data_IF_632787604031
#
_entry.id   IF_632787604031
#
_cell.length_a   1.000
_cell.length_b   1.000
_cell.length_c   1.000
_cell.angle_alpha   90.00
_cell.angle_beta   90.00
_cell.angle_gamma   90.00
#
_symmetry.space_group_name_H-M   'P 1'
#
loop_
_entity.id
_entity.type
_entity.pdbx_description
1 polymer ?
#
# COMPACT_ATOMS: atom_id res chain seq x y z
N UNK A 1 41.18 47.96 32.76
CA UNK A 1 39.71 47.65 33.34
C UNK A 1 39.29 46.83 32.54
N UNK A 2 39.73 44.66 32.88
CA UNK A 2 38.47 44.05 32.25
C UNK A 2 37.27 44.10 32.51
N UNK A 3 36.47 44.09 31.03
CA UNK A 3 35.02 44.14 31.24
C UNK A 3 34.64 42.93 31.77
N UNK A 4 34.45 42.74 32.90
CA UNK A 4 33.68 41.35 33.55
C UNK A 4 33.02 40.64 32.38
N UNK A 5 32.97 39.10 32.43
CA UNK A 5 32.11 38.32 31.18
C UNK A 5 30.74 38.74 32.03
N UNK A 6 29.98 39.17 30.98
CA UNK A 6 28.45 39.49 31.56
C UNK A 6 28.21 37.74 31.94
N UNK A 7 27.05 37.32 33.15
CA UNK A 7 26.78 36.43 32.90
C UNK A 7 25.88 35.84 32.01
N UNK A 8 26.11 35.17 30.76
CA UNK A 8 25.29 35.01 29.91
C UNK A 8 24.02 34.31 30.62
N UNK A 9 22.91 34.89 30.78
CA UNK A 9 21.68 34.79 31.25
C UNK A 9 21.46 33.67 30.67
N UNK A 10 21.16 32.46 31.32
CA UNK A 10 20.94 30.54 31.07
C UNK A 10 19.45 31.06 30.16
N UNK A 11 19.23 29.45 29.27
CA UNK A 11 17.85 29.91 28.36
C UNK A 11 17.22 29.53 29.91
N UNK A 12 16.02 30.59 29.45
CA UNK A 12 14.68 30.67 30.21
C UNK A 12 13.41 30.03 29.59
N UNK A 13 13.46 30.04 28.41
CA UNK A 13 12.16 29.21 27.91
C UNK A 13 12.87 28.02 27.06
N UNK A 14 11.76 26.60 27.20
CA UNK A 14 12.23 25.22 26.17
C UNK A 14 12.31 25.82 24.91
N UNK A 15 12.08 26.78 24.31
CA UNK A 15 12.41 26.93 22.84
C UNK A 15 13.89 27.52 22.78
N UNK A 16 14.43 28.39 23.67
CA UNK A 16 15.94 28.80 23.82
C UNK A 16 16.91 27.33 24.29
N UNK A 17 16.61 26.60 25.40
CA UNK A 17 17.11 25.85 25.80
C UNK A 17 17.01 24.15 24.44
N UNK A 18 15.86 24.36 23.54
CA UNK A 18 16.03 23.72 22.33
C UNK A 18 16.94 24.24 21.31
N UNK A 19 17.20 25.66 21.02
CA UNK A 19 17.62 25.96 20.14
C UNK A 19 19.37 25.92 20.43
N UNK A 20 19.63 25.86 21.69
CA UNK A 20 20.72 25.62 22.15
C UNK A 20 21.62 24.26 21.83
N UNK A 21 20.71 23.32 22.71
CA UNK A 21 20.71 21.75 22.34
C UNK A 21 20.82 21.44 20.79
N UNK A 22 20.33 21.71 19.81
CA UNK A 22 20.76 21.84 18.31
C UNK A 22 21.66 22.70 18.22
N UNK A 23 22.28 23.30 18.39
CA UNK A 23 23.66 24.11 18.25
C UNK A 23 24.63 23.44 18.61
N UNK A 24 24.51 22.99 19.88
CA UNK A 24 25.71 21.59 20.07
C UNK A 24 25.93 20.46 19.71
N UNK A 25 24.23 20.03 19.31
CA UNK A 25 24.27 19.23 18.09
C UNK A 25 25.09 18.61 17.00
N UNK A 26 24.90 20.17 16.50
CA UNK A 26 25.27 20.51 15.17
C UNK A 26 26.60 21.26 14.56
N UNK A 27 27.53 21.31 15.96
CA UNK A 27 28.64 21.87 16.02
C UNK A 27 28.60 23.02 15.09
N UNK A 28 27.57 24.07 15.37
CA UNK A 28 27.05 25.32 14.78
C UNK A 28 27.29 25.58 13.16
N UNK A 29 26.77 24.07 12.32
CA UNK A 29 26.50 23.64 11.02
C UNK A 29 25.17 24.53 10.67
N UNK A 30 25.24 25.10 9.69
CA UNK A 30 23.79 25.88 9.37
C UNK A 30 22.66 24.69 8.82
N UNK A 31 21.30 24.81 9.01
CA UNK A 31 20.56 23.46 9.57
C UNK A 31 20.04 23.31 8.09
N UNK A 32 20.95 22.72 7.17
CA UNK A 32 20.57 22.04 5.95
C UNK A 32 19.09 21.38 5.51
N UNK A 33 18.55 20.91 6.82
CA UNK A 33 16.75 20.17 6.77
C UNK A 33 16.40 21.37 5.90
N UNK A 34 15.66 22.57 6.08
CA UNK A 34 15.05 23.36 5.53
C UNK A 34 15.23 23.68 3.99
N UNK A 35 16.20 23.04 3.63
CA UNK A 35 16.88 23.10 1.99
C UNK A 35 16.65 21.91 1.28
N UNK A 36 16.96 21.02 1.79
CA UNK A 36 16.39 19.38 1.35
C UNK A 36 14.74 19.33 1.20
N UNK A 37 13.73 20.00 2.17
CA UNK A 37 12.37 19.90 2.05
C UNK A 37 12.13 21.05 1.02
N UNK A 38 12.42 21.91 0.65
CA UNK A 38 12.21 22.84 -0.45
C UNK A 38 12.54 23.05 -1.77
N UNK A 39 13.36 21.86 -1.70
CA UNK A 39 13.67 20.93 -3.04
C UNK A 39 13.48 19.83 -2.86
N UNK A 40 13.35 18.77 -2.56
CA UNK A 40 12.32 17.86 -2.85
C UNK A 40 10.83 18.57 -2.70
N UNK A 41 9.98 19.05 -2.54
CA UNK A 41 8.77 19.83 -2.71
C UNK A 41 9.30 20.51 -4.33
N UNK A 42 10.17 20.98 -4.77
CA UNK A 42 10.39 21.84 -6.07
C UNK A 42 9.96 20.49 -6.78
N UNK A 43 11.00 19.61 -6.97
CA UNK A 43 11.24 18.44 -7.62
C UNK A 43 9.32 17.73 -7.74
N UNK A 44 8.97 17.82 -6.85
CA UNK A 44 7.80 16.45 -6.91
C UNK A 44 6.43 18.15 -7.52
N UNK A 45 6.51 19.33 -7.46
CA UNK A 45 5.73 20.24 -8.36
C UNK A 45 6.11 19.48 -10.15
N UNK A 46 7.41 19.38 -10.40
CA UNK A 46 8.00 19.40 -11.74
C UNK A 46 7.87 17.86 -11.95
N UNK A 47 7.47 17.10 -10.90
CA UNK A 47 7.64 15.70 -12.17
C UNK A 47 5.78 15.96 -11.50
N UNK A 48 4.76 16.32 -11.04
CA UNK A 48 3.43 16.58 -11.29
C UNK A 48 3.25 17.15 -12.98
N UNK A 49 3.81 18.39 -12.95
CA UNK A 49 2.98 18.74 -13.96
C UNK A 49 3.77 18.09 -15.28
N UNK A 50 5.10 17.77 -15.23
CA UNK A 50 5.70 16.67 -16.55
C UNK A 50 5.13 15.50 -16.70
N UNK A 51 4.96 14.27 -15.62
CA UNK A 51 4.30 13.16 -15.96
C UNK A 51 3.09 13.24 -15.16
N UNK A 52 2.22 13.61 -14.17
CA UNK A 52 1.22 13.93 -13.71
C UNK A 52 0.10 14.33 -14.33
N UNK A 53 -0.13 15.38 -14.86
CA UNK A 53 -0.91 16.18 -15.57
C UNK A 53 -0.63 15.25 -17.06
N UNK A 54 0.04 14.79 -17.74
CA UNK A 54 -0.10 13.78 -18.94
C UNK A 54 -0.80 12.44 -18.62
N UNK A 55 -0.68 11.76 -17.31
CA UNK A 55 -0.62 10.73 -17.07
C UNK A 55 -2.40 10.68 -16.60
N UNK A 56 -2.32 11.95 -16.01
CA UNK A 56 -4.07 12.27 -15.38
C UNK A 56 -4.89 12.77 -16.77
N UNK A 57 -4.41 13.46 -18.00
CA UNK A 57 -5.26 13.58 -18.67
C UNK A 57 -5.58 12.49 -20.18
N UNK A 58 -4.07 11.14 -19.78
CA UNK A 58 -4.72 9.73 -20.32
C UNK A 58 -5.43 8.81 -19.64
N UNK A 59 -5.74 9.22 -18.96
CA UNK A 59 -6.89 8.67 -17.90
C UNK A 59 -8.12 9.10 -17.74
N UNK A 60 -8.18 10.26 -18.17
CA UNK A 60 -9.83 11.18 -18.43
C UNK A 60 -10.28 10.54 -19.61
N UNK A 61 -9.12 10.34 -20.98
CA UNK A 61 -9.48 9.97 -22.28
C UNK A 61 -9.98 8.96 -22.40
N UNK A 62 -8.91 7.90 -21.38
CA UNK A 62 -9.36 6.70 -21.57
C UNK A 62 -10.71 5.94 -21.32
N UNK A 63 -10.77 7.01 -20.09
CA UNK A 63 -12.06 6.07 -19.23
C UNK A 63 -13.76 6.51 -19.70
N UNK A 64 -13.75 7.23 -21.03
CA UNK A 64 -15.00 7.46 -21.89
C UNK A 64 -15.73 8.36 -20.45
N UNK A 65 -15.42 9.97 -21.13
CA UNK A 65 -15.82 11.33 -20.28
C UNK A 65 -17.45 11.15 -19.98
N UNK A 66 -18.51 10.74 -21.11
CA UNK A 66 -19.67 10.07 -20.89
C UNK A 66 -20.23 9.04 -20.05
N UNK A 67 -19.69 8.38 -19.83
CA UNK A 67 -19.09 7.14 -19.20
C UNK A 67 -18.96 7.70 -17.85
N UNK A 68 -18.32 8.45 -17.39
CA UNK A 68 -17.67 8.99 -16.05
C UNK A 68 -18.99 10.02 -15.80
N UNK A 69 -19.44 11.01 -16.87
CA UNK A 69 -20.92 12.04 -16.27
C UNK A 69 -21.70 11.21 -15.86
N UNK A 70 -22.04 9.93 -16.17
CA UNK A 70 -23.04 9.40 -16.46
C UNK A 70 -23.44 8.78 -14.65
N UNK A 71 -22.46 8.20 -14.48
CA UNK A 71 -22.12 7.69 -12.85
C UNK A 71 -21.63 8.52 -11.76
N UNK A 72 -21.16 9.49 -12.26
CA UNK A 72 -20.29 9.95 -11.53
C UNK A 72 -20.61 11.39 -10.90
N UNK A 73 -21.62 12.04 -11.11
CA UNK A 73 -22.47 13.41 -11.27
C UNK A 73 -23.42 13.08 -10.36
N UNK A 74 -23.61 12.68 -10.05
CA UNK A 74 -24.76 12.06 -8.85
C UNK A 74 -24.53 11.08 -7.22
N UNK A 75 -25.42 10.98 -7.00
CA UNK A 75 -25.20 9.96 -5.55
C UNK A 75 -24.18 8.79 -4.88
N UNK A 76 -23.52 7.96 -6.50
CA UNK A 76 -22.90 7.37 -6.95
C UNK A 76 -21.86 8.14 -6.76
N UNK A 77 -20.94 8.87 -7.46
CA UNK A 77 -20.15 9.79 -7.42
C UNK A 77 -19.80 10.39 -5.96
N UNK A 78 -20.55 10.58 -5.30
CA UNK A 78 -20.00 11.05 -4.26
C UNK A 78 -19.88 10.22 -3.15
N UNK A 79 -20.63 9.04 -2.98
CA UNK A 79 -20.48 7.56 -2.63
C UNK A 79 -18.60 6.77 -2.96
N UNK A 80 -18.50 7.00 -4.25
CA UNK A 80 -17.51 6.37 -4.83
C UNK A 80 -16.21 6.99 -4.24
N UNK A 81 -16.30 8.65 -4.27
CA UNK A 81 -15.12 9.31 -4.30
C UNK A 81 -15.12 9.03 -2.04
N UNK A 82 -16.28 9.39 -1.59
CA UNK A 82 -16.20 9.63 -0.23
C UNK A 82 -15.89 8.07 0.31
N UNK A 83 -16.06 6.73 -0.26
CA UNK A 83 -15.09 5.85 0.24
C UNK A 83 -13.66 5.66 -0.23
N UNK A 84 -13.28 6.40 -1.20
CA UNK A 84 -12.07 6.15 -1.65
C UNK A 84 -11.01 7.54 -0.56
N UNK A 85 -11.63 8.43 -0.19
CA UNK A 85 -11.25 9.37 0.77
C UNK A 85 -11.18 8.50 2.16
N UNK A 86 -12.72 7.78 2.65
CA UNK A 86 -12.33 7.20 3.89
C UNK A 86 -11.15 5.66 3.80
N UNK A 87 -11.31 5.55 2.83
CA UNK A 87 -9.93 4.01 2.98
C UNK A 87 -8.45 4.94 2.51
N UNK A 88 -8.07 5.86 2.18
CA UNK A 88 -6.92 6.81 2.05
C UNK A 88 -6.78 7.22 3.87
N UNK A 89 -8.08 7.38 4.69
CA UNK A 89 -7.80 8.08 5.89
C UNK A 89 -7.47 6.73 6.77
N UNK A 90 -8.37 5.81 6.76
CA UNK A 90 -8.42 4.79 7.37
C UNK A 90 -6.69 3.99 6.97
N UNK A 91 -6.00 3.93 5.60
CA UNK A 91 -4.71 3.46 5.53
C UNK A 91 -3.76 4.73 5.88
N UNK A 92 -4.11 5.60 6.30
CA UNK A 92 -3.08 6.50 6.59
C UNK A 92 -3.00 6.45 8.60
N UNK A 93 -4.07 5.96 8.97
CA UNK A 93 -4.45 6.20 10.39
C UNK A 93 -3.40 4.22 11.08
N UNK A 94 -3.75 3.51 9.94
CA UNK A 94 -2.88 2.03 9.91
C UNK A 94 -1.43 2.35 9.90
N UNK A 95 -0.67 3.35 8.92
CA UNK A 95 0.27 3.99 8.52
C UNK A 95 0.89 4.44 9.41
N UNK A 96 0.48 5.61 10.35
CA UNK A 96 0.59 5.73 11.74
C UNK A 96 0.78 5.31 12.84
N UNK A 97 0.14 3.62 13.05
CA UNK A 97 0.00 2.45 13.66
C UNK A 97 1.81 2.28 13.92
N UNK A 98 2.44 1.98 12.63
CA UNK A 98 3.28 0.98 12.00
C UNK A 98 4.54 1.86 12.24
N UNK A 99 4.49 3.15 10.98
CA UNK A 99 5.05 4.01 11.02
C UNK A 99 5.03 5.76 11.09
N UNK A 100 4.47 6.65 12.25
CA UNK A 100 4.19 7.65 12.42
C UNK A 100 4.46 8.71 11.71
N UNK A 101 4.09 10.15 11.31
CA UNK A 101 4.14 11.19 10.74
C UNK A 101 5.79 12.09 11.77
N UNK A 102 6.08 11.37 12.71
CA UNK A 102 6.71 12.41 14.13
C UNK A 102 7.97 11.05 14.18
N UNK A 103 8.83 10.71 13.68
CA UNK A 103 9.86 9.88 13.61
C UNK A 103 10.78 11.06 13.21
N UNK A 104 11.63 12.05 14.35
CA UNK A 104 13.17 12.13 14.48
C UNK A 104 14.16 11.05 14.78
N UNK A 105 15.23 11.30 14.04
CA UNK A 105 16.50 10.16 14.48
C UNK A 105 16.53 10.14 15.71
N UNK A 106 17.45 8.46 15.77
CA UNK A 106 17.62 7.53 16.89
C UNK A 106 18.32 8.53 18.11
N UNK A 107 19.33 9.35 17.50
CA UNK A 107 20.66 9.78 18.25
C UNK A 107 19.88 11.68 18.95
N UNK A 108 18.19 12.01 18.34
CA UNK A 108 17.95 13.03 18.10
C UNK A 108 17.07 12.73 19.37
N UNK A 109 16.51 11.13 19.45
CA UNK A 109 15.57 11.03 20.73
C UNK A 109 16.25 10.76 21.98
N UNK A 110 17.32 10.06 21.50
CA UNK A 110 17.77 9.70 23.11
C UNK A 110 18.56 10.94 23.90
N UNK A 111 18.75 11.73 23.07
CA UNK A 111 19.48 13.15 23.42
C UNK A 111 18.73 14.17 23.94
N UNK A 112 17.72 14.50 23.17
CA UNK A 112 16.52 15.84 23.10
C UNK A 112 15.27 14.59 23.71
N UNK A 113 14.58 14.20 23.38
CA UNK A 113 13.34 13.90 23.32
C UNK A 113 13.50 13.12 24.88
N UNK A 114 14.38 12.84 25.55
CA UNK A 114 14.22 11.90 26.81
C UNK A 114 14.73 13.43 27.62
N UNK A 115 15.12 14.52 27.42
CA UNK A 115 15.03 15.91 28.24
C UNK A 115 13.70 16.05 29.25
N UNK A 116 14.22 16.49 29.85
CA UNK A 116 12.50 17.17 30.49
C UNK A 116 11.45 18.75 29.73
N UNK A 117 12.11 18.66 28.29
CA UNK A 117 11.79 19.91 27.55
C UNK A 117 10.47 18.95 27.27
N UNK A 118 9.23 20.44 26.59
CA UNK A 118 8.07 20.12 26.03
C UNK A 118 7.78 19.66 24.81
N UNK A 119 7.74 18.18 24.76
CA UNK A 119 6.98 17.40 23.61
C UNK A 119 6.98 18.06 22.49
N UNK A 120 5.72 18.67 22.81
CA UNK A 120 5.51 19.91 21.59
C UNK A 120 5.76 21.02 21.56
N UNK A 121 7.23 20.81 21.74
CA UNK A 121 8.17 22.04 21.11
C UNK A 121 9.23 21.45 20.43
N UNK A 122 9.81 20.16 21.16
CA UNK A 122 11.08 19.41 20.79
C UNK A 122 10.39 18.55 19.38
N UNK A 123 9.28 18.18 18.90
CA UNK A 123 8.74 17.38 18.02
C UNK A 123 8.26 18.41 16.97
N UNK A 124 7.92 19.60 17.34
CA UNK A 124 7.03 20.69 16.52
C UNK A 124 7.51 20.63 15.31
N UNK A 125 8.64 20.36 14.89
CA UNK A 125 9.32 20.90 13.11
C UNK A 125 9.35 19.53 13.02
N UNK A 126 9.58 18.38 13.31
CA UNK A 126 9.31 16.80 12.44
C UNK A 126 7.41 16.82 12.05
N UNK A 127 6.66 17.25 13.06
CA UNK A 127 5.60 17.35 12.45
C UNK A 127 4.77 18.35 11.24
N UNK A 128 5.23 19.56 11.84
CA UNK A 128 5.31 20.83 10.39
C UNK A 128 6.03 20.12 9.26
N UNK A 129 6.74 19.41 9.13
CA UNK A 129 7.82 19.05 7.68
C UNK A 129 6.67 18.07 7.29
N UNK A 130 6.35 16.92 7.94
CA UNK A 130 5.35 15.69 7.14
C UNK A 130 3.97 16.18 6.85
N UNK A 131 3.40 17.32 7.98
CA UNK A 131 1.93 18.33 7.49
C UNK A 131 2.38 18.91 6.42
N UNK A 132 3.25 19.58 6.28
CA UNK A 132 3.60 20.18 5.10
C UNK A 132 3.67 19.39 3.55
N UNK A 133 4.31 18.00 3.88
CA UNK A 133 4.41 17.14 2.68
C UNK A 133 3.16 16.65 2.88
N UNK A 134 2.14 16.38 3.15
CA UNK A 134 0.63 15.92 3.16
C UNK A 134 -0.16 16.75 2.88
N UNK A 135 -0.13 18.55 2.64
CA UNK A 135 -0.60 19.67 2.55
C UNK A 135 0.03 19.67 0.86
N UNK A 136 0.95 19.62 0.60
CA UNK A 136 1.29 19.83 -0.42
C UNK A 136 1.15 18.34 -1.52
N UNK A 137 1.67 17.22 -1.18
CA UNK A 137 0.83 15.78 -1.89
C UNK A 137 -0.80 16.31 -2.39
N UNK A 138 -1.66 16.23 -0.78
CA UNK A 138 -2.49 16.56 -1.69
C UNK A 138 -3.36 17.35 -2.38
N UNK A 139 -2.11 18.92 -2.62
CA UNK A 139 -2.87 19.88 -3.17
C UNK A 139 -2.15 19.20 -4.74
N UNK A 140 -0.62 19.10 -4.72
CA UNK A 140 -0.66 18.43 -5.82
C UNK A 140 -1.47 17.47 -6.65
N UNK A 141 -1.76 16.31 -5.89
CA UNK A 141 -2.71 15.80 -6.39
C UNK A 141 -4.08 16.15 -6.83
N UNK A 142 -4.54 16.67 -5.90
CA UNK A 142 -5.77 17.98 -6.63
C UNK A 142 -5.63 18.34 -8.36
N UNK A 143 -4.44 19.59 -8.39
CA UNK A 143 -4.51 20.16 -9.10
C UNK A 143 -3.89 19.02 -10.26
N UNK A 144 -3.15 17.87 -10.03
CA UNK A 144 -2.72 16.59 -11.05
C UNK A 144 -4.27 16.96 -11.72
N UNK A 145 -5.10 15.84 -11.24
CA UNK A 145 -6.43 15.28 -11.25
C UNK A 145 -7.32 16.05 -12.02
N UNK A 146 -7.27 17.31 -11.62
CA UNK A 146 -8.42 18.94 -11.67
C UNK A 146 -7.87 19.37 -13.49
N UNK A 147 -6.91 19.74 -13.55
CA UNK A 147 -5.64 20.01 -14.82
C UNK A 147 -5.88 18.81 -15.91
N UNK A 148 -5.87 17.78 -15.06
CA UNK A 148 -6.27 16.67 -16.31
C UNK A 148 -7.97 16.38 -16.76
N UNK A 149 -8.68 16.48 -15.58
CA UNK A 149 -10.15 17.12 -16.33
C UNK A 149 -10.61 18.22 -17.47
N UNK A 150 -9.58 19.43 -17.55
CA UNK A 150 -9.61 20.32 -17.76
C UNK A 150 -9.28 20.22 -18.91
N UNK A 151 -8.68 19.83 -19.10
CA UNK A 151 -6.94 19.47 -20.49
C UNK A 151 -7.40 18.13 -21.18
N UNK A 152 -8.60 17.73 -20.89
CA UNK A 152 -9.19 16.25 -21.53
C UNK A 152 -10.86 16.86 -21.89
N UNK A 153 -11.21 18.34 -21.18
CA UNK A 153 -12.02 18.70 -21.66
C UNK A 153 -13.22 17.96 -20.47
N UNK A 154 -13.34 17.07 -19.86
CA UNK A 154 -14.34 16.46 -19.07
C UNK A 154 -14.85 17.66 -17.88
N UNK A 155 -13.87 18.78 -17.97
CA UNK A 155 -15.01 20.03 -16.65
C UNK A 155 -14.40 21.14 -17.09
N UNK A 156 -14.79 21.83 -17.00
CA UNK A 156 -14.70 23.56 -17.04
C UNK A 156 -13.58 24.20 -16.08
N UNK A 157 -12.35 25.12 -16.82
CA UNK A 157 -11.53 25.43 -16.07
C UNK A 157 -11.74 25.80 -14.45
N UNK A 158 -12.96 26.22 -14.15
CA UNK A 158 -13.10 26.49 -12.76
C UNK A 158 -13.36 25.42 -11.85
N UNK A 159 -13.07 23.59 -12.20
CA UNK A 159 -12.98 23.08 -11.74
C UNK A 159 -11.31 22.76 -10.97
N UNK A 160 -10.88 23.66 -11.60
CA UNK A 160 -9.50 23.07 -10.77
C UNK A 160 -9.68 24.37 -9.41
N UNK A 161 -10.23 24.75 -9.20
CA UNK A 161 -10.64 25.35 -7.73
C UNK A 161 -11.34 24.50 -6.93
N UNK A 162 -12.23 23.82 -6.88
CA UNK A 162 -12.69 22.84 -5.89
C UNK A 162 -11.54 21.54 -5.95
N UNK A 163 -11.20 20.70 -7.03
CA UNK A 163 -9.77 20.33 -7.22
C UNK A 163 -8.76 19.85 -6.32
N UNK A 164 -8.58 21.31 -6.20
CA UNK A 164 -7.10 21.81 -5.71
C UNK A 164 -7.44 21.74 -3.87
N UNK A 165 -8.38 22.24 -4.03
CA UNK A 165 -8.97 22.56 -2.46
C UNK A 165 -9.64 21.55 -1.78
N UNK A 166 -10.04 20.47 -2.62
CA UNK A 166 -10.68 18.82 -2.10
C UNK A 166 -9.17 18.36 -1.79
N UNK A 167 -8.10 18.18 -2.99
CA UNK A 167 -6.92 17.87 -2.53
C UNK A 167 -5.57 18.29 -1.28
N UNK A 168 -6.48 19.20 -1.08
CA UNK A 168 -5.47 19.86 0.24
C UNK A 168 -6.33 19.59 1.49
N UNK A 169 -7.96 19.63 1.70
CA UNK A 169 -8.52 19.06 2.71
C UNK A 169 -8.38 17.66 2.95
N UNK A 170 -8.02 16.46 1.94
CA UNK A 170 -7.88 15.16 1.96
C UNK A 170 -6.43 15.11 2.34
N UNK A 171 -5.21 15.71 2.06
CA UNK A 171 -3.93 15.82 2.72
C UNK A 171 -4.10 16.58 3.91
N UNK A 172 -4.90 17.41 4.59
CA UNK A 172 -4.85 17.45 5.79
C UNK A 172 -5.84 16.44 6.50
N UNK A 173 -6.93 15.87 6.09
CA UNK A 173 -7.03 14.66 6.89
C UNK A 173 -6.56 13.57 7.06
N UNK A 174 -5.65 13.56 6.07
CA UNK A 174 -4.73 12.43 5.89
C UNK A 174 -3.72 12.46 7.00
N UNK A 175 -2.99 13.43 6.82
CA UNK A 175 -2.35 13.86 8.13
C UNK A 175 -2.65 13.81 8.92
N UNK A 176 -3.71 14.47 9.52
CA UNK A 176 -4.29 14.13 10.49
C UNK A 176 -4.89 12.49 11.25
N UNK A 177 -5.06 11.70 10.09
CA UNK A 177 -5.21 10.57 10.87
C UNK A 177 -3.86 9.75 10.75
N UNK A 178 -3.37 9.82 10.26
CA UNK A 178 -1.37 9.47 9.98
C UNK A 178 -1.21 9.91 11.82
N UNK A 179 -0.85 11.07 12.17
CA UNK A 179 -0.46 11.42 13.37
C UNK A 179 -1.14 10.61 14.45
N UNK A 180 -3.00 10.41 14.44
CA UNK A 180 -3.91 10.04 15.24
C UNK A 180 -3.46 8.63 15.33
N UNK A 181 -3.08 7.47 14.46
CA UNK A 181 -2.70 6.07 14.19
C UNK A 181 -1.30 6.63 14.66
N UNK A 182 -0.43 7.22 14.77
CA UNK A 182 0.90 6.99 15.52
C UNK A 182 0.50 7.30 17.39
N UNK A 183 -0.21 8.01 17.37
CA UNK A 183 -0.79 8.54 19.15
C UNK A 183 -1.42 7.12 19.92
N UNK A 184 -2.10 6.26 19.02
CA UNK A 184 -2.67 5.73 19.59
C UNK A 184 -2.07 4.24 19.54
N UNK A 185 -0.62 3.85 18.97
CA UNK A 185 -0.11 2.98 18.57
C UNK A 185 0.18 2.19 20.26
N UNK A 186 0.00 3.18 21.19
CA UNK A 186 0.67 2.92 22.36
C UNK A 186 -0.46 2.89 23.41
N UNK A 187 -0.35 1.84 24.50
CA UNK A 187 -1.39 1.46 24.79
C UNK A 187 -2.12 2.28 25.90
N UNK A 188 -1.27 3.40 26.43
CA UNK A 188 -1.11 4.87 27.42
C UNK A 188 -1.60 6.02 26.60
N UNK A 189 -1.52 5.82 25.11
CA UNK A 189 -2.01 7.19 24.36
C UNK A 189 -3.35 7.60 24.84
N UNK A 190 -3.81 8.83 24.81
CA UNK A 190 -4.68 9.71 25.03
C UNK A 190 -5.56 8.99 24.01
N UNK A 191 -6.85 8.85 24.40
CA UNK A 191 -8.03 8.03 23.37
C UNK A 191 -8.93 9.27 23.43
N UNK A 192 -8.80 9.80 22.33
CA UNK A 192 -10.29 10.99 21.97
C UNK A 192 -10.07 11.74 20.68
N UNK A 193 -11.22 12.36 19.98
CA UNK A 193 -11.49 13.13 18.87
C UNK A 193 -10.56 14.64 19.07
N UNK A 194 -10.58 14.99 20.34
CA UNK A 194 -9.22 16.16 20.85
C UNK A 194 -7.97 15.43 20.41
N UNK A 195 -7.35 15.23 20.18
CA UNK A 195 -5.86 14.09 19.70
C UNK A 195 -5.73 14.36 18.23
N UNK A 196 -6.79 15.04 17.65
CA UNK A 196 -6.82 14.83 16.31
C UNK A 196 -6.76 16.36 15.76
N UNK A 197 -7.24 17.69 16.68
CA UNK A 197 -8.13 18.30 16.76
C UNK A 197 -6.67 19.79 16.80
N UNK A 198 -6.28 18.89 18.30
CA UNK A 198 -4.67 19.88 18.68
C UNK A 198 -3.56 19.33 18.64
N UNK A 199 -2.61 19.74 17.87
CA UNK A 199 -1.41 19.27 17.11
C UNK A 199 -0.19 19.57 18.66
N UNK A 200 -0.22 20.49 19.54
CA UNK A 200 0.44 20.05 20.70
C UNK A 200 -0.15 18.83 22.03
N UNK A 201 -1.48 18.49 21.77
CA UNK A 201 -1.67 17.35 22.49
C UNK A 201 -1.77 16.15 22.21
N UNK A 202 -1.20 16.22 20.62
CA UNK A 202 -1.32 14.88 19.96
C UNK A 202 0.50 14.75 20.30
N UNK A 203 1.15 15.56 20.06
CA UNK A 203 2.82 15.58 20.17
C UNK A 203 3.15 15.33 21.84
N UNK A 204 2.48 15.94 23.16
CA UNK A 204 2.40 15.78 23.92
C UNK A 204 2.24 14.15 24.72
N UNK A 205 1.15 13.62 23.75
CA UNK A 205 0.87 12.15 24.00
C UNK A 205 1.63 10.89 23.12
N UNK A 206 2.84 11.17 22.50
CA UNK A 206 3.41 10.42 21.73
C UNK A 206 4.56 10.02 23.18
N UNK A 207 4.55 8.75 23.00
CA UNK A 207 5.16 8.23 24.12
C UNK A 207 6.69 7.73 23.40
N UNK A 208 7.66 8.38 24.12
CA UNK A 208 9.24 7.91 23.88
C UNK A 208 9.36 6.69 23.46
N UNK A 209 9.05 5.71 24.23
CA UNK A 209 9.53 4.38 23.55
C UNK A 209 8.87 3.63 22.26
N UNK A 210 7.61 3.98 22.31
CA UNK A 210 6.96 4.29 20.44
C UNK A 210 7.82 4.71 19.55
N UNK A 211 8.32 5.92 19.57
CA UNK A 211 8.98 7.02 19.02
C UNK A 211 10.36 6.16 18.75
N UNK A 212 10.81 5.98 19.85
CA UNK A 212 12.64 4.74 19.40
C UNK A 212 12.51 3.49 18.46
N UNK A 213 11.08 2.61 19.05
CA UNK A 213 10.33 1.63 18.02
C UNK A 213 9.97 2.02 16.95
N UNK A 214 9.44 2.93 16.50
CA UNK A 214 8.75 3.56 14.95
C UNK A 214 10.28 3.78 14.54
N UNK A 215 11.31 4.67 15.37
CA UNK A 215 12.54 5.00 14.18
C UNK A 215 13.34 3.78 14.04
N UNK A 216 13.52 3.05 14.96
CA UNK A 216 14.47 1.75 14.97
C UNK A 216 13.63 1.51 13.44
N UNK A 217 12.53 1.22 13.58
CA UNK A 217 11.52 0.15 12.18
C UNK A 217 12.03 0.66 11.26
N UNK A 218 11.80 1.91 11.07
CA UNK A 218 11.58 2.57 9.96
C UNK A 218 13.57 2.75 9.28
N UNK A 219 14.47 2.69 10.16
CA UNK A 219 15.97 2.55 10.10
C UNK A 219 16.00 1.08 9.05
N UNK A 220 15.00 -0.16 9.47
CA UNK A 220 15.52 -1.16 9.46
C UNK A 220 14.71 -1.39 8.02
N UNK A 221 13.51 -0.68 8.03
CA UNK A 221 12.82 -0.83 6.56
C UNK A 221 13.56 -0.13 5.39
N UNK A 222 14.29 0.91 6.18
CA UNK A 222 15.23 1.57 4.66
C UNK A 222 16.04 1.29 4.12
N UNK A 223 16.87 0.11 5.05
CA UNK A 223 18.13 -0.65 5.03
C UNK A 223 17.26 -1.57 4.10
N UNK A 224 16.53 -2.38 4.27
CA UNK A 224 16.11 -3.56 3.90
C UNK A 224 15.54 -3.47 2.51
N UNK A 225 14.76 -2.27 2.31
CA UNK A 225 14.68 -1.43 0.82
C UNK A 225 15.62 -0.75 -0.34
N UNK A 226 16.34 -0.72 0.30
CA UNK A 226 17.88 -0.35 -0.10
C UNK A 226 18.72 -1.81 -0.38
N UNK A 227 18.69 -2.36 0.24
CA UNK A 227 19.13 -3.95 -0.19
C UNK A 227 18.04 -4.75 -0.99
N UNK A 228 16.89 -4.55 -1.25
CA UNK A 228 16.29 -5.23 -2.21
C UNK A 228 15.79 -6.18 -1.61
N UNK A 229 15.60 -6.21 -0.14
CA UNK A 229 15.04 -7.20 0.88
C UNK A 229 13.72 -6.98 1.63
N UNK A 230 12.54 -7.13 0.81
CA UNK A 230 11.26 -6.73 0.99
C UNK A 230 11.23 -7.76 2.21
N UNK A 231 11.51 -8.71 2.32
CA UNK A 231 10.72 -9.60 3.48
C UNK A 231 11.43 -9.40 4.81
N UNK A 232 12.56 -8.46 4.67
CA UNK A 232 13.35 -8.14 6.46
C UNK A 232 11.86 -6.63 6.18
N UNK A 233 12.17 -6.22 5.27
CA UNK A 233 10.95 -4.68 5.51
C UNK A 233 9.77 -5.20 6.20
N UNK A 234 8.94 -6.26 5.04
CA UNK A 234 7.48 -7.19 5.81
C UNK A 234 7.79 -7.44 7.28
N UNK A 235 8.25 -8.50 7.78
CA UNK A 235 9.24 -8.95 9.17
C UNK A 235 8.66 -7.55 10.09
N UNK A 236 9.39 -6.63 9.91
CA UNK A 236 9.17 -5.59 10.89
C UNK A 236 8.20 -4.61 10.78
N UNK A 237 7.42 -4.64 9.61
CA UNK A 237 5.63 -4.32 9.83
C UNK A 237 4.90 -5.10 10.37
N UNK A 238 5.41 -6.58 10.36
CA UNK A 238 3.98 -7.51 10.63
C UNK A 238 3.55 -7.17 12.08
N UNK A 239 2.82 -7.26 12.70
CA UNK A 239 1.94 -7.31 13.51
C UNK A 239 2.20 -9.03 14.48
N UNK A 240 2.63 -8.68 15.82
CA UNK A 240 2.44 -10.10 16.40
C UNK A 240 1.02 -10.97 16.17
N UNK A 241 1.00 -12.01 15.61
CA UNK A 241 -0.57 -13.17 16.24
C UNK A 241 -0.64 -13.16 17.38
N UNK A 242 -1.84 -12.68 18.13
CA UNK A 242 -1.96 -12.42 19.70
C UNK A 242 -3.14 -13.19 19.67
N UNK A 243 -4.22 -13.69 18.60
CA UNK A 243 -5.87 -14.72 18.51
C UNK A 243 -5.18 -15.93 18.48
N UNK A 244 -6.09 -16.86 19.14
CA UNK A 244 -5.93 -18.06 18.83
C UNK A 244 -4.79 -18.98 18.77
N UNK A 245 -3.84 -18.75 19.79
CA UNK A 245 -2.56 -19.10 19.76
C UNK A 245 -2.41 -20.27 19.96
N UNK A 246 -3.80 -20.73 21.12
CA UNK A 246 -3.39 -22.47 21.70
C UNK A 246 -4.69 -23.23 20.47
N UNK A 247 -4.82 -22.72 19.86
CA UNK A 247 -5.26 -23.66 18.33
C UNK A 247 -4.85 -24.29 17.75
N UNK A 248 -4.33 -25.99 17.92
CA UNK A 248 -3.28 -26.94 17.04
C UNK A 248 -4.09 -27.22 15.83
N UNK A 249 -3.46 -27.37 14.63
CA UNK A 249 -3.36 -27.77 13.53
C UNK A 249 -3.77 -29.37 13.79
N UNK A 250 -4.17 -29.98 13.14
CA UNK A 250 -4.90 -31.42 13.51
C UNK A 250 -4.46 -32.07 11.87
N UNK A 251 -3.95 -33.20 11.81
CA UNK A 251 -3.55 -34.11 11.04
C UNK A 251 -4.24 -34.35 9.86
N UNK A 252 -4.32 -33.75 8.62
CA UNK A 252 -5.27 -34.20 7.82
C UNK A 252 -3.91 -34.19 6.35
N UNK A 253 -4.76 -35.66 5.32
CA UNK A 253 -3.55 -35.05 3.89
C UNK A 253 -3.18 -33.88 3.51
N UNK A 254 -2.25 -34.65 2.67
CA UNK A 254 -1.02 -33.75 2.60
C UNK A 254 -1.36 -31.96 2.53
N UNK A 255 -2.58 -32.12 1.30
CA UNK A 255 -2.92 -31.04 1.01
C UNK A 255 -3.93 -30.44 1.84
N UNK A 256 -4.54 -30.75 2.32
CA UNK A 256 -5.70 -30.45 3.43
C UNK A 256 -4.75 -29.75 4.58
N UNK A 257 -3.77 -30.47 5.35
CA UNK A 257 -2.98 -29.91 5.91
C UNK A 257 -2.73 -28.64 5.87
N UNK A 258 -2.21 -28.21 4.56
CA UNK A 258 -1.28 -27.31 4.13
C UNK A 258 -2.70 -26.06 4.00
N UNK A 259 -3.99 -26.36 3.57
CA UNK A 259 -5.02 -25.88 3.09
C UNK A 259 -5.58 -25.45 4.43
N UNK A 260 -5.88 -26.33 6.03
CA UNK A 260 -5.98 -26.12 6.90
C UNK A 260 -5.09 -24.97 7.97
N UNK A 261 -3.84 -24.81 7.59
CA UNK A 261 -2.71 -24.02 7.76
C UNK A 261 -3.01 -22.69 7.50
N UNK A 262 -3.53 -22.84 6.41
CA UNK A 262 -3.40 -21.42 5.68
C UNK A 262 -5.02 -20.48 6.31
N UNK A 263 -5.80 -21.79 6.41
CA UNK A 263 -6.87 -20.86 7.13
C UNK A 263 -6.99 -20.55 8.74
N UNK A 264 -6.42 -21.03 9.19
CA UNK A 264 -6.21 -20.93 10.81
C UNK A 264 -5.11 -19.78 10.94
N UNK A 265 -4.13 -19.51 9.80
CA UNK A 265 -3.31 -18.08 9.87
C UNK A 265 -4.50 -17.23 9.56
N UNK A 266 -5.24 -16.88 8.46
CA UNK A 266 -6.21 -15.89 8.45
C UNK A 266 -7.06 -15.97 9.50
N UNK A 267 -8.01 -16.82 10.21
CA UNK A 267 -8.33 -16.45 11.66
C UNK A 267 -7.59 -16.21 12.24
N UNK A 268 -6.07 -16.10 12.34
CA UNK A 268 -5.78 -15.90 13.49
C UNK A 268 -4.95 -13.99 13.36
N UNK A 269 -5.13 -13.47 11.95
CA UNK A 269 -4.90 -12.37 11.10
C UNK A 269 -6.93 -11.87 10.55
N UNK A 270 -7.30 -11.50 11.17
CA UNK A 270 -8.78 -11.47 10.88
C UNK A 270 -8.71 -10.19 9.97
N UNK A 271 -7.56 -9.07 9.98
CA UNK A 271 -7.41 -8.00 9.14
C UNK A 271 -7.14 -8.39 8.08
N UNK A 272 -6.17 -9.83 7.32
CA UNK A 272 -6.22 -10.00 6.25
C UNK A 272 -6.72 -10.16 5.43
N UNK A 273 -8.20 -11.63 6.28
CA UNK A 273 -9.20 -12.15 5.69
C UNK A 273 -10.24 -11.00 5.34
N UNK A 274 -10.45 -10.03 5.84
CA UNK A 274 -11.73 -8.85 5.80
C UNK A 274 -11.00 -8.16 4.19
N UNK A 275 -9.66 -7.69 4.56
CA UNK A 275 -9.18 -6.87 3.96
C UNK A 275 -9.30 -7.28 2.31
N UNK A 276 -8.79 -8.60 2.62
CA UNK A 276 -8.76 -9.42 1.28
C UNK A 276 -10.25 -9.95 0.58
N UNK A 277 -11.37 -10.26 1.69
CA UNK A 277 -12.86 -10.32 1.01
C UNK A 277 -13.04 -8.93 0.23
N UNK A 278 -12.59 -7.40 0.78
CA UNK A 278 -13.25 -6.36 0.64
C UNK A 278 -12.41 -5.75 -1.05
N UNK A 279 -11.17 -6.28 -0.65
CA UNK A 279 -10.29 -5.78 -2.16
C UNK A 279 -10.97 -6.66 -3.74
N UNK A 280 -10.97 -8.16 -3.03
CA UNK A 280 -11.79 -9.13 -3.86
C UNK A 280 -12.99 -8.93 -4.39
N UNK A 281 -13.62 -8.63 -3.20
CA UNK A 281 -15.15 -8.22 -3.92
C UNK A 281 -15.34 -7.41 -4.88
N UNK A 282 -14.48 -6.32 -4.13
CA UNK A 282 -15.02 -5.09 -4.91
C UNK A 282 -14.14 -5.04 -6.21
N UNK A 283 -13.05 -6.27 -6.66
CA UNK A 283 -12.41 -6.29 -8.19
C UNK A 283 -13.31 -7.53 -8.49
N UNK A 284 -13.92 -8.72 -7.90
CA UNK A 284 -14.94 -9.40 -8.56
C UNK A 284 -16.01 -9.03 -9.58
N UNK A 285 -16.65 -8.06 -8.36
CA UNK A 285 -17.81 -7.01 -8.90
C UNK A 285 -17.32 -6.15 -9.96
N UNK A 286 -16.33 -5.64 -9.81
CA UNK A 286 -15.64 -4.24 -10.99
C UNK A 286 -15.54 -5.25 -12.46
N UNK A 287 -14.67 -6.60 -12.19
CA UNK A 287 -15.34 -7.58 -13.21
C UNK A 287 -16.10 -8.02 -13.65
N UNK A 288 -17.09 -8.12 -12.85
CA UNK A 288 -18.37 -8.75 -13.17
C UNK A 288 -19.26 -7.70 -14.24
N UNK A 289 -18.84 -6.54 -13.46
CA UNK A 289 -19.35 -5.55 -14.03
C UNK A 289 -18.76 -4.93 -15.50
N UNK A 290 -17.74 -5.22 -15.82
CA UNK A 290 -17.23 -5.05 -17.18
C UNK A 290 -17.60 -5.79 -18.14
N UNK A 291 -18.48 -6.82 -17.75
CA UNK A 291 -19.13 -7.97 -18.94
C UNK A 291 -20.33 -6.84 -19.44
N UNK A 292 -20.62 -5.99 -18.86
CA UNK A 292 -21.86 -5.45 -19.13
C UNK A 292 -21.44 -4.74 -20.40
N UNK A 293 -22.27 -4.57 -21.28
CA UNK A 293 -22.34 -3.71 -22.82
C UNK A 293 -21.64 -2.09 -21.91
N UNK A 294 -20.75 -1.36 -22.57
CA UNK A 294 -20.93 0.45 -22.36
C UNK A 294 -19.92 0.35 -20.54
N UNK A 295 -19.74 -0.85 -20.35
CA UNK A 295 -18.75 -0.29 -18.96
C UNK A 295 -17.55 -0.53 -19.86
N UNK A 296 -16.26 0.89 -19.48
CA UNK A 296 -15.06 1.01 -20.11
C UNK A 296 -13.88 0.00 -19.72
N UNK A 297 -13.03 -0.54 -20.31
CA UNK A 297 -11.96 -1.03 -19.49
C UNK A 297 -11.32 -1.12 -18.41
N UNK A 298 -11.17 0.26 -18.39
CA UNK A 298 -10.74 0.97 -16.63
C UNK A 298 -11.25 0.20 -15.55
N UNK A 299 -12.67 0.25 -15.82
CA UNK A 299 -13.17 -0.53 -14.65
C UNK A 299 -12.67 -2.54 -14.02
N UNK A 300 -11.97 -2.62 -15.66
CA UNK A 300 -11.65 -4.14 -15.71
C UNK A 300 -10.09 -4.13 -15.01
N UNK A 301 -9.63 -2.58 -15.33
CA UNK A 301 -8.13 -2.20 -14.85
C UNK A 301 -8.10 -2.91 -13.23
N UNK A 302 -9.18 -1.25 -12.46
CA UNK A 302 -9.07 -1.11 -11.16
C UNK A 302 -9.82 -2.81 -10.82
N UNK A 303 -10.81 -3.75 -11.69
CA UNK A 303 -10.74 -4.73 -10.63
C UNK A 303 -10.17 -5.74 -10.64
N UNK A 304 -8.87 -6.50 -11.94
CA UNK A 304 -7.71 -7.07 -11.60
C UNK A 304 -6.76 -6.52 -10.70
N UNK A 305 -6.56 -5.39 -10.36
CA UNK A 305 -5.90 -5.01 -9.37
C UNK A 305 -6.40 -5.18 -7.87
N UNK A 306 -7.75 -4.40 -7.74
CA UNK A 306 -8.38 -4.85 -6.80
C UNK A 306 -8.40 -6.61 -6.42
N UNK A 307 -8.47 -7.49 -7.28
CA UNK A 307 -8.25 -8.84 -7.11
C UNK A 307 -6.93 -9.35 -6.67
N UNK A 308 -5.83 -9.15 -7.23
CA UNK A 308 -4.29 -9.33 -7.32
C UNK A 308 -4.19 -9.07 -5.65
N UNK A 309 -4.63 -7.96 -4.94
CA UNK A 309 -4.47 -7.34 -4.14
C UNK A 309 -5.01 -7.72 -2.63
N UNK A 310 -6.32 -8.22 -2.94
CA UNK A 310 -7.13 -9.03 -2.39
C UNK A 310 -6.67 -10.66 -2.24
N UNK A 311 -7.00 -11.43 -3.13
CA UNK A 311 -6.23 -11.98 -3.65
C UNK A 311 -4.49 -12.94 -2.25
N UNK A 312 -3.74 -11.55 -2.67
CA UNK A 312 -2.43 -11.78 -1.58
C UNK A 312 -2.63 -10.87 -0.43
N UNK A 313 -3.67 -10.65 0.16
CA UNK A 313 -4.29 -11.18 1.76
C UNK A 313 -4.24 -12.05 1.94
N UNK A 314 -4.81 -13.39 1.02
CA UNK A 314 -5.07 -14.81 1.46
C UNK A 314 -3.77 -15.59 1.23
N UNK A 315 -2.80 -15.25 0.57
CA UNK A 315 -1.99 -16.11 0.23
C UNK A 315 -0.48 -15.79 0.75
N UNK A 316 -0.91 -15.64 1.94
CA UNK A 316 0.72 -15.43 2.83
C UNK A 316 1.42 -16.53 3.22
N UNK A 317 0.44 -17.66 3.34
CA UNK A 317 1.41 -19.25 3.35
C UNK A 317 1.93 -19.20 2.40
N UNK A 318 1.44 -19.02 1.22
CA UNK A 318 2.54 -18.66 0.21
C UNK A 318 3.84 -18.28 -0.10
N UNK A 319 3.65 -17.31 0.06
CA UNK A 319 4.28 -16.20 0.37
C UNK A 319 6.14 -16.55 1.38
N UNK A 320 5.12 -17.26 2.76
CA UNK A 320 6.12 -17.61 3.43
C UNK A 320 7.02 -18.78 3.31
N UNK A 321 6.15 -19.46 2.35
CA UNK A 321 6.83 -20.66 1.55
C UNK A 321 7.74 -20.13 1.05
N UNK A 322 7.58 -19.23 0.26
CA UNK A 322 8.56 -18.77 -1.22
C UNK A 322 9.53 -18.43 0.12
N UNK A 323 9.67 -17.67 1.45
CA UNK A 323 10.17 -17.03 1.77
C UNK A 323 11.59 -18.45 2.65
N UNK A 324 10.77 -19.13 3.07
CA UNK A 324 11.73 -20.35 3.04
C UNK A 324 12.03 -21.51 2.04
N UNK A 325 12.01 -21.14 0.97
CA UNK A 325 12.76 -21.91 0.07
C UNK A 325 14.56 -22.15 0.93
N UNK A 326 14.85 -23.77 0.57
CA UNK A 326 15.84 -24.04 0.80
C UNK A 326 15.80 -24.80 2.31
N UNK A 327 14.86 -24.52 2.70
CA UNK A 327 14.25 -25.56 4.52
C UNK A 327 13.54 -26.45 4.33
N UNK A 328 14.20 -27.50 5.00
CA UNK A 328 13.72 -29.07 4.58
C UNK A 328 12.13 -29.02 4.99
N UNK A 329 11.18 -29.50 4.00
CA UNK A 329 9.79 -29.68 4.35
C UNK A 329 9.56 -30.32 5.40
N UNK A 330 8.61 -29.32 6.62
CA UNK A 330 8.55 -29.54 7.56
C UNK A 330 7.22 -30.74 7.55
N UNK A 331 6.59 -30.90 6.29
CA UNK A 331 5.21 -32.32 6.28
C UNK A 331 5.66 -33.09 5.44
N UNK A 332 7.31 -33.25 4.93
CA UNK A 332 7.10 -34.49 3.78
C UNK A 332 6.83 -34.17 2.50
N UNK A 333 6.29 -33.08 2.19
CA UNK A 333 5.86 -33.12 1.12
C UNK A 333 7.19 -32.69 -0.15
N UNK A 334 6.99 -32.89 -0.94
CA UNK A 334 7.87 -31.88 -2.30
C UNK A 334 7.48 -30.32 -2.37
N UNK A 335 8.71 -29.90 -2.34
CA UNK A 335 8.81 -28.46 -1.95
C UNK A 335 7.72 -27.68 -3.26
N UNK A 336 7.88 -28.14 -4.51
CA UNK A 336 6.41 -27.84 -5.33
C UNK A 336 5.48 -28.39 -5.14
N UNK A 337 5.05 -29.25 -4.21
CA UNK A 337 3.61 -29.59 -4.43
C UNK A 337 3.21 -28.51 -2.75
N UNK A 338 4.16 -28.81 -1.78
CA UNK A 338 3.54 -27.64 -0.50
C UNK A 338 3.20 -26.21 -1.38
N UNK A 339 4.19 -25.80 -2.42
CA UNK A 339 4.06 -24.30 -2.97
C UNK A 339 2.63 -24.29 -3.59
N UNK A 340 1.97 -25.58 -4.24
CA UNK A 340 0.59 -25.50 -5.21
C UNK A 340 -0.78 -25.49 -4.09
N UNK A 341 -0.15 -26.51 -2.62
CA UNK A 341 -1.33 -26.39 -1.75
C UNK A 341 -1.30 -25.31 -1.11
N UNK A 342 -0.39 -24.19 -1.00
CA UNK A 342 -0.70 -23.10 -0.59
C UNK A 342 -1.96 -22.12 -1.37
N UNK A 343 -2.45 -22.91 -2.72
CA UNK A 343 -3.18 -22.05 -3.54
C UNK A 343 -4.45 -22.09 -2.90
N UNK A 344 -4.82 -23.18 -2.45
CA UNK A 344 -5.89 -23.96 -2.69
C UNK A 344 -7.06 -22.78 -1.52
N UNK A 345 -6.74 -22.49 -0.19
CA UNK A 345 -7.13 -21.41 0.52
C UNK A 345 -7.74 -20.50 0.10
N UNK A 346 -6.74 -19.50 -0.33
CA UNK A 346 -7.02 -18.44 -1.53
C UNK A 346 -7.54 -18.03 -2.67
N UNK A 347 -7.65 -19.56 -3.18
CA UNK A 347 -8.72 -19.88 -4.57
C UNK A 347 -9.78 -20.03 -4.12
N UNK A 348 -10.22 -20.62 -2.84
CA UNK A 348 -11.88 -21.22 -2.57
C UNK A 348 -12.23 -20.07 -1.96
N UNK A 349 -11.31 -19.37 -1.39
CA UNK A 349 -11.68 -17.87 -0.95
C UNK A 349 -12.02 -17.06 -2.36
N UNK A 350 -11.65 -16.52 -2.88
CA UNK A 350 -11.49 -15.64 -4.43
C UNK A 350 -13.02 -16.42 -4.92
N UNK A 351 -12.92 -17.56 -5.46
CA UNK A 351 -14.35 -18.53 -6.11
C UNK A 351 -15.06 -17.88 -5.09
N UNK A 352 -15.38 -18.39 -4.14
CA UNK A 352 -16.61 -17.62 -3.19
C UNK A 352 -17.12 -16.35 -3.51
N UNK A 353 -16.07 -15.37 -3.18
CA UNK A 353 -16.45 -14.31 -2.92
C UNK A 353 -17.01 -13.73 -4.65
N UNK A 354 -16.01 -14.41 -5.83
CA UNK A 354 -16.38 -14.39 -7.43
C UNK A 354 -17.79 -14.45 -7.72
N UNK A 355 -18.12 -15.77 -7.12
CA UNK A 355 -19.86 -16.24 -7.62
C UNK A 355 -20.50 -15.11 -6.47
N UNK A 356 -20.39 -14.91 -5.44
CA UNK A 356 -20.91 -13.72 -4.71
C UNK A 356 -21.25 -12.32 -5.55
N UNK A 357 -20.23 -11.94 -5.96
CA UNK A 357 -19.98 -10.84 -6.23
C UNK A 357 -20.86 -10.74 -7.92
N UNK A 358 -20.61 -11.48 -8.83
CA UNK A 358 -20.94 -11.95 -10.27
C UNK A 358 -22.83 -12.24 -9.85
N UNK A 359 -23.28 -12.88 -8.95
CA UNK A 359 -24.20 -13.32 -8.64
C UNK A 359 -25.20 -11.84 -8.36
N UNK A 360 -24.61 -11.28 -7.49
CA UNK A 360 -25.28 -9.84 -7.15
C UNK A 360 -25.15 -8.90 -8.62
N UNK A 361 -24.25 -9.17 -9.37
CA UNK A 361 -24.23 -8.35 -10.65
C UNK A 361 -25.44 -8.88 -11.97
N UNK A 362 -25.44 -9.84 -11.70
CA UNK A 362 -26.52 -11.16 -12.23
C UNK A 362 -27.90 -10.16 -12.44
N UNK A 363 -28.18 -10.25 -10.69
CA UNK A 363 -29.25 -9.93 -9.98
C UNK A 363 -29.63 -8.52 -10.52
N UNK A 364 -28.77 -7.88 -10.13
CA UNK A 364 -28.68 -6.45 -10.05
C UNK A 364 -28.92 -5.47 -11.58
N UNK A 365 -28.20 -6.25 -12.34
CA UNK A 365 -27.80 -5.08 -13.46
C UNK A 365 -28.22 -6.27 -14.72
N UNK A 366 -28.51 -7.42 -14.75
CA UNK A 366 -28.98 -8.07 -15.81
C UNK A 366 -28.15 -8.49 -16.39
N UNK A 367 -26.80 -8.75 -15.78
CA UNK A 367 -25.44 -9.77 -16.11
C UNK A 367 -26.07 -10.88 -16.16
N UNK A 368 -26.09 -11.58 -17.36
CA UNK A 368 -25.77 -13.00 -18.32
C UNK A 368 -24.79 -14.01 -17.13
N UNK A 369 -25.20 -15.26 -17.68
CA UNK A 369 -24.56 -15.90 -17.09
C UNK A 369 -22.65 -15.75 -17.18
N UNK A 370 -22.15 -14.94 -18.14
CA UNK A 370 -21.04 -14.67 -17.92
C UNK A 370 -20.49 -13.37 -17.03
N UNK A 371 -21.08 -13.05 -15.90
CA UNK A 371 -20.82 -12.15 -15.12
C UNK A 371 -20.61 -12.60 -13.46
N UNK A 372 -20.74 -14.04 -13.96
CA UNK A 372 -20.85 -15.47 -12.83
C UNK A 372 -19.01 -16.04 -13.34
N UNK A 373 -19.24 -16.30 -14.84
CA UNK A 373 -18.19 -17.44 -15.10
C UNK A 373 -16.60 -16.24 -14.75
N UNK A 374 -16.97 -14.93 -15.68
CA UNK A 374 -15.92 -14.27 -16.01
C UNK A 374 -14.81 -13.94 -14.42
N UNK A 375 -15.51 -13.66 -13.34
CA UNK A 375 -14.32 -13.17 -12.62
C UNK A 375 -13.97 -14.55 -11.81
N UNK A 376 -14.63 -16.07 -11.81
CA UNK A 376 -13.90 -17.16 -11.32
C UNK A 376 -13.18 -17.64 -12.16
N UNK A 377 -13.05 -17.10 -13.53
CA UNK A 377 -11.96 -17.45 -14.83
C UNK A 377 -10.88 -16.91 -14.61
N UNK A 378 -10.73 -15.92 -13.76
CA UNK A 378 -9.67 -15.28 -13.18
C UNK A 378 -8.81 -15.56 -12.21
N UNK A 379 -9.55 -16.45 -11.56
CA UNK A 379 -8.71 -17.53 -10.66
C UNK A 379 -7.39 -17.83 -11.03
N UNK A 380 -6.96 -18.43 -11.79
CA UNK A 380 -6.06 -19.09 -12.58
C UNK A 380 -4.84 -18.01 -12.58
N UNK A 381 -5.39 -16.94 -13.15
CA UNK A 381 -3.77 -15.90 -13.34
C UNK A 381 -3.57 -15.34 -12.61
N UNK A 382 -4.77 -14.72 -11.23
CA UNK A 382 -4.12 -13.99 -10.05
C UNK A 382 -3.61 -15.28 -8.84
N UNK A 383 -3.74 -16.58 -8.82
CA UNK A 383 -3.15 -17.59 -8.22
C UNK A 383 -1.80 -17.74 -9.19
N UNK A 384 -1.55 -17.56 -10.54
CA UNK A 384 -0.37 -17.56 -10.85
C UNK A 384 0.50 -16.94 -11.03
N UNK A 385 -0.08 -15.96 -10.71
CA UNK A 385 0.79 -14.39 -10.64
C UNK A 385 1.37 -14.30 -9.09
N UNK A 386 0.33 -14.82 -7.86
CA UNK A 386 0.67 -15.06 -6.69
C UNK A 386 1.81 -15.80 -6.57
N UNK A 387 1.86 -17.37 -6.76
CA UNK A 387 3.15 -18.42 -7.51
C UNK A 387 4.47 -17.46 -7.83
N UNK A 388 4.17 -16.93 -8.59
CA UNK A 388 5.31 -16.21 -9.43
C UNK A 388 5.84 -15.29 -8.61
N UNK A 389 5.18 -14.64 -8.06
CA UNK A 389 5.65 -13.16 -6.80
C UNK A 389 6.18 -13.72 -5.61
N UNK A 390 5.80 -14.95 -5.24
CA UNK A 390 5.80 -15.73 -4.46
C UNK A 390 7.77 -16.38 -4.41
N UNK A 391 8.11 -16.93 -5.70
CA UNK A 391 9.01 -17.55 -5.85
C UNK A 391 9.81 -16.93 -6.68
N UNK A 392 9.66 -15.33 -7.38
CA UNK A 392 10.68 -14.75 -7.83
C UNK A 392 11.88 -14.61 -7.72
N UNK A 393 12.37 -14.56 -6.51
CA UNK A 393 13.76 -14.67 -5.93
C UNK A 393 14.15 -12.96 -5.70
N UNK A 394 15.46 -13.20 -5.00
CA UNK A 394 16.36 -11.82 -5.11
C UNK A 394 16.48 -10.63 -6.49
N UNK A 395 16.15 -9.42 -6.67
CA UNK A 395 16.60 -8.68 -7.50
C UNK A 395 17.94 -9.12 -7.81
N UNK A 396 18.29 -9.35 -9.06
CA UNK A 396 20.00 -9.30 -9.36
C UNK A 396 20.75 -8.62 -9.28
N UNK A 397 21.98 -8.60 -8.87
CA UNK A 397 22.94 -7.40 -8.35
C UNK A 397 22.84 -6.41 -9.45
N UNK A 398 22.64 -7.15 -10.66
CA UNK A 398 22.92 -6.38 -11.44
C UNK A 398 21.81 -4.70 -11.99
N UNK A 399 20.68 -5.36 -10.92
CA UNK A 399 19.58 -4.17 -11.29
C UNK A 399 19.81 -3.20 -10.29
N UNK A 400 21.01 -3.05 -9.11
CA UNK A 400 21.60 -2.06 -8.32
C UNK A 400 22.50 -1.14 -8.94
N UNK A 401 22.23 -0.65 -10.06
CA UNK A 401 23.01 0.18 -11.09
C UNK A 401 22.88 1.76 -10.46
N UNK A 402 23.92 2.62 -9.96
CA UNK A 402 24.08 3.61 -9.65
C UNK A 402 22.58 4.48 -10.64
N UNK A 403 21.52 5.85 -9.67
CA UNK A 403 21.01 6.44 -10.84
C UNK A 403 19.68 5.55 -11.39
N UNK A 404 19.14 4.16 -11.54
CA UNK A 404 18.17 3.35 -11.31
C UNK A 404 17.67 2.46 -10.90
N UNK A 405 18.61 1.79 -9.90
CA UNK A 405 18.09 0.83 -8.95
C UNK A 405 16.73 1.10 -8.23
N UNK A 406 16.41 2.12 -8.41
CA UNK A 406 15.11 1.85 -7.39
C UNK A 406 13.88 1.90 -8.10
N UNK A 407 13.90 2.31 -9.66
CA UNK A 407 13.11 1.86 -10.85
C UNK A 407 13.32 0.66 -11.31
N UNK A 408 14.63 -0.04 -11.15
CA UNK A 408 14.88 -1.68 -11.90
C UNK A 408 14.32 -2.58 -10.66
N UNK A 409 14.62 -2.53 -9.06
CA UNK A 409 13.84 -3.29 -7.99
C UNK A 409 12.51 -3.19 -8.06
N UNK A 410 11.88 -1.80 -8.37
CA UNK A 410 10.51 -1.51 -8.73
C UNK A 410 9.69 -2.15 -9.26
N UNK A 411 9.87 -2.36 -11.09
CA UNK A 411 9.60 -3.17 -11.84
C UNK A 411 9.93 -4.77 -11.73
N UNK A 412 11.41 -5.29 -11.19
CA UNK A 412 11.31 -6.92 -10.83
C UNK A 412 9.83 -6.87 -10.11
N UNK A 413 9.50 -6.16 -8.84
CA UNK A 413 8.60 -6.57 -7.81
C UNK A 413 6.80 -6.05 -8.67
N UNK A 414 6.86 -5.22 -9.57
CA UNK A 414 5.30 -4.93 -10.13
C UNK A 414 5.63 -5.96 -11.00
N UNK A 415 6.66 -7.01 -11.76
CA UNK A 415 6.51 -8.01 -12.48
C UNK A 415 4.73 -8.96 -13.06
N UNK A 416 4.66 -9.69 -11.74
CA UNK A 416 3.67 -10.23 -11.45
C UNK A 416 1.92 -9.27 -11.36
N UNK A 417 1.81 -8.44 -10.83
CA UNK A 417 1.13 -7.66 -10.45
C UNK A 417 0.95 -7.06 -12.61
N UNK A 418 1.75 -6.66 -12.96
CA UNK A 418 2.18 -6.25 -14.16
C UNK A 418 1.70 -6.92 -15.12
N UNK A 419 1.82 -8.64 -15.06
CA UNK A 419 1.45 -9.50 -16.08
C UNK A 419 0.04 -9.76 -15.73
N UNK A 420 -0.76 -9.86 -14.73
CA UNK A 420 -2.11 -10.00 -14.42
C UNK A 420 -2.87 -8.92 -14.72
N UNK A 421 -2.54 -7.68 -14.83
CA UNK A 421 -3.44 -6.56 -15.10
C UNK A 421 -3.30 -6.40 -16.77
N UNK A 422 -2.14 -6.95 -16.98
CA UNK A 422 -1.98 -6.58 -18.69
C UNK A 422 -3.28 -7.39 -19.02
N UNK A 423 -2.68 -9.14 -18.78
CA UNK A 423 -3.06 -10.05 -19.42
C UNK A 423 -4.97 -9.89 -18.86
N UNK A 424 -4.98 -9.40 -17.55
CA UNK A 424 -6.67 -9.77 -17.36
C UNK A 424 -7.61 -8.11 -17.86
N UNK A 425 -7.12 -7.22 -18.06
CA UNK A 425 -7.22 -6.24 -18.81
C UNK A 425 -7.57 -6.55 -20.28
N UNK A 426 -6.99 -7.38 -20.66
CA UNK A 426 -6.59 -7.89 -22.61
C UNK A 426 -7.38 -8.19 -22.64
N UNK A 427 -7.81 -9.46 -22.08
CA UNK A 427 -8.51 -10.48 -21.61
C UNK A 427 -9.85 -9.96 -21.99
N UNK A 428 -10.36 -8.59 -20.74
CA UNK A 428 -11.75 -8.60 -20.69
C UNK A 428 -12.31 -7.97 -21.73
N UNK A 429 -11.29 -7.16 -22.23
CA UNK A 429 -11.30 -6.14 -23.65
C UNK A 429 -11.49 -6.86 -24.92
N UNK A 430 -11.14 -8.23 -24.57
CA UNK A 430 -11.34 -8.70 -26.36
C UNK A 430 -12.54 -10.03 -25.76
N UNK A 431 -13.43 -9.85 -24.44
CA UNK A 431 -14.41 -10.20 -24.43
C UNK A 431 -15.66 -9.03 -24.95
N UNK A 432 -15.46 -8.21 -24.53
CA UNK A 432 -16.34 -7.37 -25.06
C UNK A 432 -16.31 -6.89 -26.38
N UNK A 433 -14.85 -6.89 -27.31
CA UNK A 433 -14.78 -6.44 -28.75
C UNK A 433 -15.11 -7.76 -29.93
N UNK A 434 -14.24 -8.63 -29.08
CA UNK A 434 -14.13 -10.12 -30.06
C UNK A 434 -14.76 -11.12 -29.49
N UNK A 435 -15.42 -11.14 -28.60
CA UNK A 435 -16.03 -12.64 -27.98
C UNK A 435 -15.26 -13.29 -27.28
N UNK A 436 -16.15 -14.60 -26.24
CA UNK A 436 -15.55 -15.21 -25.61
C UNK A 436 -14.16 -15.88 -26.02
N UNK A 437 -14.35 -16.71 -27.31
CA UNK A 437 -13.80 -17.08 -27.53
C UNK A 437 -12.23 -16.79 -27.80
N UNK A 438 -11.95 -15.65 -28.11
CA UNK A 438 -10.61 -14.66 -27.77
C UNK A 438 -10.11 -14.19 -26.27
N UNK A 439 -11.22 -13.71 -26.18
CA UNK A 439 -11.18 -13.64 -24.19
C UNK A 439 -10.74 -14.88 -23.55
N UNK A 440 -11.05 -16.27 -23.61
CA UNK A 440 -10.91 -17.40 -23.17
C UNK A 440 -9.61 -17.78 -23.20
N UNK A 441 -8.95 -17.74 -24.90
CA UNK A 441 -7.82 -18.49 -25.26
C UNK A 441 -6.76 -16.94 -24.12
N UNK A 442 -6.69 -15.97 -24.57
CA UNK A 442 -6.26 -15.02 -23.81
C UNK A 442 -5.76 -15.43 -22.23
N UNK A 443 -6.86 -14.97 -21.71
CA UNK A 443 -6.86 -15.85 -20.53
C UNK A 443 -6.57 -16.86 -19.65
N UNK A 444 -6.33 -18.08 -20.99
CA UNK A 444 -5.76 -19.30 -20.91
C UNK A 444 -4.11 -19.39 -20.65
N UNK A 445 -3.71 -18.90 -22.02
CA UNK A 445 -2.57 -18.78 -21.81
C UNK A 445 -1.61 -17.63 -21.16
N UNK A 446 -1.98 -16.51 -20.57
CA UNK A 446 -1.56 -15.90 -20.32
C UNK A 446 -1.66 -16.53 -18.75
N UNK A 447 -2.91 -17.41 -17.80
CA UNK A 447 -2.28 -17.91 -16.47
C UNK A 447 -1.44 -19.59 -16.86
N UNK A 448 -1.73 -20.10 -17.75
CA UNK A 448 -1.00 -20.97 -18.28
C UNK A 448 1.08 -20.63 -18.43
N UNK A 449 1.34 -19.07 -18.89
CA UNK A 449 2.49 -18.63 -18.24
C UNK A 449 3.28 -18.56 -17.16
N UNK A 450 1.56 -17.40 -16.20
CA UNK A 450 2.06 -17.56 -14.88
C UNK A 450 2.33 -19.05 -13.72
N UNK A 451 1.73 -19.48 -14.38
CA UNK A 451 1.73 -20.81 -13.37
C UNK A 451 2.94 -21.66 -13.37
N UNK A 452 3.34 -21.81 -15.47
CA UNK A 452 4.03 -22.55 -16.01
C UNK A 452 5.58 -21.46 -15.43
N UNK A 453 6.19 -20.55 -15.30
CA UNK A 453 6.68 -19.28 -15.02
C UNK A 453 7.09 -19.63 -13.15
N UNK A 454 6.24 -19.60 -12.63
CA UNK A 454 5.88 -19.86 -10.84
C UNK A 454 6.69 -21.17 -10.74
N UNK A 455 6.17 -21.98 -11.05
CA UNK A 455 6.79 -23.82 -10.86
C UNK A 455 7.51 -23.67 -11.51
N UNK A 456 8.71 -23.22 -12.44
CA UNK A 456 10.04 -23.18 -12.68
C UNK A 456 10.25 -22.39 -11.74
N UNK A 457 10.44 -21.14 -11.22
CA UNK A 457 10.77 -21.13 -9.97
C UNK A 457 11.10 -21.31 -8.65
N UNK A 458 9.73 -22.35 -9.01
CA UNK A 458 9.98 -23.00 -7.18
C UNK A 458 10.79 -24.14 -7.44
N UNK A 459 11.02 -24.83 -8.88
CA UNK A 459 11.61 -25.56 -8.86
C UNK A 459 13.29 -25.14 -8.91
N UNK A 460 13.39 -24.14 -9.48
CA UNK A 460 14.85 -23.65 -9.35
C UNK A 460 15.21 -23.14 -8.13
N UNK A 461 14.59 -22.96 -7.30
CA UNK A 461 14.65 -22.25 -6.03
C UNK A 461 15.17 -23.93 -4.85
N UNK A 462 14.20 -25.10 -5.40
CA UNK A 462 14.51 -25.83 -5.03
C UNK A 462 15.56 -26.93 -4.90
N UNK A 463 16.26 -26.54 -6.29
CA UNK A 463 17.58 -27.25 -6.97
C UNK A 463 18.58 -26.51 -6.77
N UNK A 464 18.61 -24.86 -6.15
CA UNK A 464 19.45 -24.12 -6.16
C UNK A 464 20.25 -24.36 -4.28
N UNK A 465 19.53 -24.51 -3.64
CA UNK A 465 19.71 -25.08 -2.20
C UNK A 465 19.83 -26.59 -1.68
N UNK A 466 19.88 -27.33 -2.82
CA UNK A 466 20.54 -28.58 -2.78
C UNK A 466 22.01 -28.65 -3.66
N UNK A 467 22.05 -27.74 -4.48
CA UNK A 467 23.28 -27.60 -4.55
C UNK A 467 24.90 -26.90 -3.80
#
# INVERSE_FOLDING_TARGET
MSKAPGEIAGPTTDRERLAQAREVIRGGLPDKGNGNAVYAAYVAVIASLVYGVPASRAFFEFVDPAWLSRHLTGVQGVLVVGAVVVALLLLAHRLGSVRGPVVPDLPYLDQVAVSALDRAVVLRRTWRLSLFGCLLGGLLTGAVVGTGMVVAAVAPPLALVPTTLGGLVVGLGFAGAWLWGQVRSWPTGARGPATVLREARSLRALHHVGLRTQAARAVTIGGAVLAGDLRAARLDVASPTTRLRRRRLRARGPVAVVAARDWLGLRRSPGALLVGAVLSGAGCWALAQSTTPGVPNIVAFVGVVACYLGYGAWAEGLRLQGDNAGTPPLIGLAYGQEALAHLVTPSILYAVVALLAGGAVTLTSGGGAVALAWPLGMVALVAGAHLMASFRGLPPISLFSPGSAVLSVTFWYARPLLLTVIAGVAATALLTRSGASNAIMVLVLASYAAVTFGRRRVRLLDEGHRA
#
